data_IF_719434585994
#
_entry.id   IF_719434585994
#
_cell.length_a   1.000
_cell.length_b   1.000
_cell.length_c   1.000
_cell.angle_alpha   90.00
_cell.angle_beta   90.00
_cell.angle_gamma   90.00
#
_symmetry.space_group_name_H-M   'P 1'
#
loop_
_entity.id
_entity.type
_entity.pdbx_description
1 polymer ?
#
# COMPACT_ATOMS: atom_id res chain seq x y z
N UNK A 1 -20.06 3.22 5.35
CA UNK A 1 -19.62 2.15 4.70
C UNK A 1 -17.97 1.73 5.68
N UNK A 2 -18.09 0.64 6.30
CA UNK A 2 -17.03 0.26 7.48
C UNK A 2 -15.92 -0.37 6.42
N UNK A 3 -15.07 -0.05 6.19
CA UNK A 3 -13.97 -0.53 5.82
C UNK A 3 -13.19 -1.86 6.43
N UNK A 4 -13.65 -3.01 6.08
CA UNK A 4 -12.79 -3.94 7.03
C UNK A 4 -11.47 -3.90 7.33
N UNK A 5 -10.93 -3.71 8.43
CA UNK A 5 -9.58 -3.43 8.80
C UNK A 5 -9.12 -5.15 8.34
N UNK A 6 -7.79 -5.07 8.38
CA UNK A 6 -6.95 -6.14 8.07
C UNK A 6 -7.36 -7.20 9.22
N UNK A 7 -7.08 -6.63 10.27
CA UNK A 7 -7.48 -7.14 11.75
C UNK A 7 -8.95 -7.99 12.30
N UNK A 8 -9.95 -7.71 11.10
CA UNK A 8 -11.30 -8.07 10.97
C UNK A 8 -11.18 -9.38 10.37
N UNK A 9 -10.00 -9.93 9.71
CA UNK A 9 -10.29 -11.28 8.42
C UNK A 9 -8.71 -12.09 8.68
N UNK A 10 -7.76 -11.54 9.34
CA UNK A 10 -6.30 -12.22 9.86
C UNK A 10 -6.09 -11.33 11.27
N UNK A 11 -5.78 -13.18 11.33
CA UNK A 11 -5.15 -13.46 13.09
C UNK A 11 -3.97 -12.44 12.85
N UNK A 12 -3.82 -11.26 13.58
CA UNK A 12 -2.39 -10.38 13.70
C UNK A 12 -1.68 -10.67 14.39
N UNK A 13 -1.94 -11.29 15.83
CA UNK A 13 -0.99 -11.85 16.55
C UNK A 13 0.08 -13.17 15.93
N UNK A 14 -0.99 -14.06 15.68
CA UNK A 14 -0.77 -15.55 14.95
C UNK A 14 0.60 -14.91 13.84
N UNK A 15 0.13 -14.00 13.03
CA UNK A 15 1.10 -13.99 11.67
C UNK A 15 2.38 -13.18 12.34
N UNK A 16 2.42 -12.15 13.56
CA UNK A 16 3.16 -11.94 13.99
C UNK A 16 4.47 -12.47 14.79
N UNK A 17 3.76 -13.78 15.32
CA UNK A 17 4.24 -14.83 16.35
C UNK A 17 5.19 -15.42 15.13
N UNK A 18 4.08 -15.75 13.93
CA UNK A 18 4.70 -17.26 12.92
C UNK A 18 6.47 -16.67 12.72
N UNK A 19 6.41 -14.95 12.62
CA UNK A 19 7.35 -14.42 11.27
C UNK A 19 8.37 -13.75 13.10
N UNK A 20 8.52 -13.97 13.84
CA UNK A 20 8.98 -13.08 14.83
C UNK A 20 10.90 -13.17 14.47
N UNK A 21 10.91 -14.53 14.20
CA UNK A 21 12.32 -14.63 14.33
C UNK A 21 13.01 -14.77 12.68
N UNK A 22 12.52 -14.43 12.11
CA UNK A 22 12.45 -14.53 10.13
C UNK A 22 12.67 -12.81 10.04
N UNK A 23 11.84 -12.24 10.67
CA UNK A 23 11.86 -10.80 9.98
C UNK A 23 11.12 -10.12 11.24
N UNK A 24 12.18 -8.74 11.44
CA UNK A 24 11.83 -7.50 12.00
C UNK A 24 10.70 -6.85 11.69
N UNK A 25 9.17 -6.90 12.68
CA UNK A 25 8.02 -6.33 12.52
C UNK A 25 8.10 -5.27 13.03
N UNK A 26 7.86 -4.10 12.29
CA UNK A 26 7.59 -2.58 13.24
C UNK A 26 5.89 -2.38 13.13
N UNK A 27 5.57 -1.94 14.15
CA UNK A 27 4.14 -1.91 14.01
C UNK A 27 3.63 -0.53 13.63
N UNK A 28 4.52 0.67 14.09
CA UNK A 28 4.54 2.11 13.76
C UNK A 28 5.41 2.60 12.66
N UNK A 29 5.25 3.82 12.13
CA UNK A 29 5.57 3.98 10.52
C UNK A 29 7.15 4.57 11.14
N UNK A 30 8.33 4.17 11.18
CA UNK A 30 9.49 4.64 11.38
C UNK A 30 9.27 6.16 10.82
N UNK A 31 10.28 6.84 12.01
CA UNK A 31 10.14 8.66 11.75
C UNK A 31 10.83 9.59 10.82
N UNK A 32 11.96 8.51 9.98
CA UNK A 32 12.32 8.60 8.53
C UNK A 32 11.36 8.35 7.72
N UNK A 33 10.35 8.17 7.58
CA UNK A 33 9.34 7.75 6.21
C UNK A 33 8.15 8.05 6.81
N UNK A 34 8.14 9.07 8.10
CA UNK A 34 6.84 9.93 8.36
C UNK A 34 6.54 11.00 7.19
N UNK A 35 7.18 11.37 6.19
CA UNK A 35 6.41 12.40 4.87
C UNK A 35 5.87 11.39 4.02
N UNK A 36 5.50 10.12 4.24
CA UNK A 36 4.90 9.02 3.49
C UNK A 36 3.04 8.83 4.12
N UNK A 37 2.88 10.05 3.73
CA UNK A 37 1.44 10.43 4.10
C UNK A 37 -0.01 10.61 3.19
N UNK A 38 -1.09 10.11 3.65
CA UNK A 38 -2.23 10.32 2.55
C UNK A 38 -2.34 11.48 1.52
N UNK A 39 -1.91 12.57 2.37
CA UNK A 39 -2.06 13.85 2.06
C UNK A 39 -1.09 14.24 0.75
N UNK A 40 0.32 13.69 1.25
CA UNK A 40 1.47 13.91 0.28
C UNK A 40 1.31 13.09 -0.90
N UNK A 41 0.51 11.91 -0.93
CA UNK A 41 0.26 11.38 -1.90
C UNK A 41 -0.96 11.97 -3.00
N UNK A 42 -1.60 12.52 -1.90
CA UNK A 42 -3.03 13.06 -2.67
C UNK A 42 -2.73 14.08 -3.50
N UNK A 43 -1.52 14.83 -2.76
CA UNK A 43 -1.20 16.05 -3.19
C UNK A 43 -0.20 16.48 -4.60
N UNK A 44 0.44 15.42 -4.20
CA UNK A 44 1.67 15.52 -5.36
C UNK A 44 1.77 15.10 -7.13
N UNK A 45 2.40 15.68 -7.66
CA UNK A 45 2.60 15.46 -9.15
C UNK A 45 3.50 14.73 -9.59
N UNK A 46 3.40 13.36 -9.59
CA UNK A 46 4.44 12.69 -9.74
C UNK A 46 4.18 11.63 -11.18
N UNK A 47 5.50 11.59 -11.81
CA UNK A 47 5.45 10.85 -13.58
C UNK A 47 4.53 9.25 -13.20
N UNK A 48 4.75 8.65 -11.73
CA UNK A 48 4.23 7.36 -11.64
C UNK A 48 2.91 7.49 -10.92
N UNK A 49 2.23 9.11 -10.96
CA UNK A 49 0.60 9.19 -10.34
C UNK A 49 -0.09 8.85 -11.31
N UNK A 50 -0.92 8.13 -11.50
CA UNK A 50 -2.15 7.89 -11.67
C UNK A 50 -3.55 8.47 -11.26
N UNK A 51 -4.18 9.63 -11.06
CA UNK A 51 -5.12 10.03 -10.77
C UNK A 51 -6.46 9.77 -10.66
N UNK A 52 -7.08 8.79 -11.68
CA UNK A 52 -7.85 8.17 -12.63
C UNK A 52 -7.38 7.02 -12.75
N UNK A 53 -7.58 5.99 -12.23
CA UNK A 53 -7.46 4.56 -12.61
C UNK A 53 -9.18 4.71 -12.60
N UNK A 54 -9.77 4.44 -14.11
CA UNK A 54 -10.75 3.75 -13.72
C UNK A 54 -11.03 2.15 -13.20
N UNK A 55 -12.26 1.91 -12.75
CA UNK A 55 -12.27 0.42 -12.34
C UNK A 55 -11.78 -0.04 -13.24
N UNK A 56 -10.25 -0.67 -13.39
CA UNK A 56 -9.86 -1.16 -14.24
C UNK A 56 -9.58 -2.71 -14.75
N UNK A 57 -9.49 -2.89 -15.63
CA UNK A 57 -9.20 -4.55 -15.90
C UNK A 57 -7.71 -5.02 -15.60
N UNK A 58 -7.55 -6.30 -15.84
CA UNK A 58 -6.13 -6.45 -15.61
C UNK A 58 -5.11 -6.08 -17.08
N UNK A 59 -5.81 -6.20 -18.04
CA UNK A 59 -5.27 -5.60 -18.94
C UNK A 59 -5.33 -4.08 -19.63
N UNK A 60 -5.96 -3.52 -19.06
CA UNK A 60 -5.90 -2.14 -18.50
C UNK A 60 -4.09 -1.60 -17.94
N UNK A 61 -4.46 -2.52 -16.63
CA UNK A 61 -3.15 -2.19 -16.31
C UNK A 61 -1.89 -2.53 -17.12
N UNK A 62 -1.71 -3.26 -17.93
CA UNK A 62 -0.54 -4.19 -18.44
C UNK A 62 -0.13 -3.07 -19.33
N UNK A 63 -1.45 -2.16 -20.49
CA UNK A 63 -1.03 -1.35 -21.21
C UNK A 63 -0.86 0.10 -21.01
N UNK A 64 -1.65 0.68 -19.77
CA UNK A 64 -1.49 1.61 -19.49
C UNK A 64 -0.60 2.17 -18.11
N UNK A 65 -0.18 1.26 -17.57
CA UNK A 65 0.10 1.71 -15.88
C UNK A 65 1.38 0.86 -15.96
N UNK A 66 1.68 -0.64 -16.30
CA UNK A 66 3.22 -1.06 -16.24
C UNK A 66 4.23 -0.47 -16.97
N UNK A 67 3.94 0.36 -18.28
CA UNK A 67 5.15 1.10 -18.75
C UNK A 67 5.58 2.15 -18.32
N UNK A 68 5.20 2.60 -17.20
CA UNK A 68 5.31 3.79 -16.67
C UNK A 68 6.05 2.96 -14.89
N UNK A 69 6.00 2.34 -14.65
CA UNK A 69 6.47 2.00 -13.48
C UNK A 69 7.87 1.48 -14.11
N UNK A 70 8.30 1.07 -15.16
CA UNK A 70 9.87 0.57 -15.94
C UNK A 70 10.82 1.56 -15.51
#
# INVERSE_FOLDING_TARGET
MKLNSFEDIFDVDHFIDVLRDEVSIVKELPGEYSWSTREYYATGIRATRIKTAPVATADWYIENVLPILQ
#
